data_IF_016276319920
#
_entry.id   IF_016276319920
#
_cell.length_a   1.000
_cell.length_b   1.000
_cell.length_c   1.000
_cell.angle_alpha   90.00
_cell.angle_beta   90.00
_cell.angle_gamma   90.00
#
_symmetry.space_group_name_H-M   'P 1'
#
loop_
_entity.id
_entity.type
_entity.pdbx_description
1 polymer ?
#
# COMPACT_ATOMS: atom_id res chain seq x y z
N UNK A 1 30.33 -6.05 2.18
CA UNK A 1 29.26 -5.24 2.87
C UNK A 1 28.35 -6.45 3.63
N UNK A 2 28.18 -6.09 4.89
CA UNK A 2 27.27 -6.90 5.70
C UNK A 2 26.12 -5.93 5.72
N UNK A 3 25.04 -6.20 4.86
CA UNK A 3 23.71 -5.42 4.78
C UNK A 3 22.46 -5.78 5.84
N UNK A 4 22.12 -4.71 6.22
CA UNK A 4 20.55 -4.82 6.98
C UNK A 4 19.91 -4.76 6.48
N UNK A 5 18.53 -5.48 6.07
CA UNK A 5 17.45 -5.30 5.32
C UNK A 5 15.93 -5.30 6.80
N UNK A 6 14.89 -4.45 6.50
CA UNK A 6 13.49 -4.28 6.89
C UNK A 6 12.61 -3.82 6.49
N UNK A 7 11.48 -4.73 6.72
CA UNK A 7 10.05 -4.24 6.41
C UNK A 7 9.36 -3.50 7.10
N UNK A 8 8.53 -2.28 7.12
CA UNK A 8 8.34 -1.22 7.78
C UNK A 8 6.92 -0.91 7.40
N UNK A 9 5.86 -0.45 8.32
CA UNK A 9 4.41 -0.33 7.81
C UNK A 9 3.63 -1.51 7.79
N UNK A 10 2.22 -0.98 7.22
CA UNK A 10 1.11 -2.31 6.82
C UNK A 10 1.72 -3.14 6.24
N UNK A 11 1.89 -4.49 5.86
CA UNK A 11 2.25 -5.59 5.46
C UNK A 11 1.25 -6.01 3.96
N UNK A 12 2.21 -6.29 3.30
CA UNK A 12 1.48 -6.72 1.46
C UNK A 12 2.02 -7.50 1.15
N UNK A 13 1.25 -8.32 -0.08
CA UNK A 13 1.67 -9.50 -0.88
C UNK A 13 3.29 -8.46 -1.59
N UNK A 14 4.13 -9.46 -1.48
CA UNK A 14 5.68 -9.38 -2.78
C UNK A 14 6.50 -8.75 -1.92
N UNK A 15 6.40 -8.49 -0.51
CA UNK A 15 7.61 -8.32 0.55
C UNK A 15 8.89 -9.20 0.32
N UNK A 16 8.59 -10.29 0.61
CA UNK A 16 9.33 -11.86 0.51
C UNK A 16 9.90 -11.66 -0.86
N UNK A 17 9.34 -11.61 -1.77
CA UNK A 17 9.63 -11.77 -3.40
C UNK A 17 11.16 -10.56 -2.95
N UNK A 18 10.91 -9.80 -2.28
CA UNK A 18 12.32 -8.67 -2.80
C UNK A 18 12.98 -9.32 -1.99
N UNK A 19 12.97 -9.27 -0.41
CA UNK A 19 14.23 -9.77 0.91
C UNK A 19 14.82 -10.92 -0.22
N UNK A 20 14.06 -11.92 -0.79
CA UNK A 20 14.70 -13.00 -2.01
C UNK A 20 15.56 -12.85 -2.91
N UNK A 21 14.97 -11.84 -3.28
CA UNK A 21 16.08 -10.48 -4.59
C UNK A 21 17.29 -10.36 -4.21
N UNK A 22 17.20 -9.31 -2.99
CA UNK A 22 17.73 -9.06 -2.35
C UNK A 22 19.37 -10.10 -1.87
N UNK A 23 18.40 -10.44 -1.01
CA UNK A 23 19.51 -11.63 -0.80
C UNK A 23 20.08 -12.91 -1.92
N UNK A 24 19.78 -13.28 -2.82
CA UNK A 24 20.07 -13.99 -3.74
C UNK A 24 21.35 -13.41 -4.24
N UNK A 25 20.57 -12.26 -5.22
CA UNK A 25 21.94 -11.82 -5.95
C UNK A 25 22.97 -11.07 -4.71
N UNK A 26 22.86 -10.55 -3.88
CA UNK A 26 24.10 -10.04 -3.13
C UNK A 26 24.99 -10.89 -2.48
N UNK A 27 24.62 -12.41 -2.10
CA UNK A 27 25.26 -13.28 -1.79
C UNK A 27 26.15 -13.64 -3.04
N UNK A 28 25.13 -14.33 -4.44
CA UNK A 28 25.71 -15.24 -5.24
C UNK A 28 26.59 -14.02 -6.62
N UNK A 29 25.76 -13.24 -6.38
CA UNK A 29 27.45 -11.74 -7.34
C UNK A 29 28.30 -10.84 -6.77
N UNK A 30 27.61 -10.66 -5.53
CA UNK A 30 28.18 -9.55 -4.81
C UNK A 30 29.18 -10.42 -3.63
N UNK A 31 29.27 -11.40 -2.91
CA UNK A 31 29.38 -12.18 -1.74
C UNK A 31 28.91 -11.05 -0.40
N UNK A 32 27.90 -10.14 -0.54
CA UNK A 32 27.31 -9.57 0.37
C UNK A 32 26.98 -10.65 1.66
N UNK A 33 26.87 -10.21 2.66
CA UNK A 33 26.22 -10.80 4.45
C UNK A 33 25.09 -9.86 4.25
N UNK A 34 23.79 -11.19 4.77
CA UNK A 34 22.70 -9.74 5.42
C UNK A 34 22.11 -10.65 6.58
N UNK A 35 22.02 -9.52 7.57
CA UNK A 35 20.99 -9.47 8.09
C UNK A 35 19.84 -8.91 8.39
N UNK A 36 18.61 -9.58 8.68
CA UNK A 36 17.07 -9.23 8.45
C UNK A 36 17.26 -8.67 10.47
N UNK A 37 16.14 -7.59 10.26
CA UNK A 37 15.92 -6.98 11.39
C UNK A 37 14.33 -6.94 11.34
N UNK A 38 13.66 -7.83 12.91
CA UNK A 38 12.35 -7.41 13.22
C UNK A 38 11.74 -6.57 12.79
N UNK A 39 10.25 -6.44 13.05
CA UNK A 39 9.42 -5.18 13.26
C UNK A 39 9.53 -3.87 12.86
N UNK A 40 10.15 -3.75 11.31
CA UNK A 40 10.68 -2.96 10.84
C UNK A 40 11.69 -1.97 11.68
N UNK A 41 11.60 -0.88 12.15
CA UNK A 41 12.37 0.12 12.55
C UNK A 41 12.92 0.00 14.46
N UNK A 42 11.62 -0.92 14.82
CA UNK A 42 12.12 -1.38 15.99
C UNK A 42 12.96 -2.87 15.97
N UNK A 43 13.13 -2.93 15.02
CA UNK A 43 14.78 -4.27 14.87
C UNK A 43 15.61 -3.21 14.69
N UNK A 44 15.99 -2.31 14.62
CA UNK A 44 17.59 -1.65 14.47
C UNK A 44 17.16 -0.83 15.82
N UNK A 45 16.22 -0.21 16.33
CA UNK A 45 16.56 0.24 17.62
C UNK A 45 16.70 -0.77 18.79
N UNK A 46 16.03 -2.15 18.37
CA UNK A 46 16.14 -2.73 19.92
C UNK A 46 17.16 -4.29 19.30
N UNK A 47 17.90 -4.15 18.65
CA UNK A 47 19.16 -4.90 18.21
C UNK A 47 18.29 -6.36 17.73
N UNK A 48 16.96 -6.31 17.43
CA UNK A 48 16.41 -7.46 17.04
C UNK A 48 16.50 -8.32 15.53
N UNK A 49 17.46 -8.99 15.57
CA UNK A 49 17.71 -9.55 13.87
C UNK A 49 17.93 -11.16 13.75
N UNK A 50 17.53 -11.53 13.05
CA UNK A 50 18.11 -12.90 12.20
C UNK A 50 18.82 -13.01 11.14
N UNK A 51 19.43 -13.65 11.04
CA UNK A 51 20.07 -14.37 9.44
C UNK A 51 19.44 -14.28 8.34
N UNK A 52 19.64 -13.25 7.41
CA UNK A 52 19.30 -13.72 5.89
C UNK A 52 20.41 -14.44 4.94
N UNK A 53 19.90 -15.67 4.51
CA UNK A 53 21.20 -16.16 3.51
C UNK A 53 20.07 -16.72 2.43
N UNK A 54 20.64 -17.45 1.48
CA UNK A 54 19.91 -18.05 0.74
C UNK A 54 19.00 -19.29 0.97
N UNK A 55 19.08 -19.90 2.05
CA UNK A 55 18.30 -21.33 2.69
C UNK A 55 17.32 -20.43 3.30
N UNK A 56 17.57 -19.36 4.50
CA UNK A 56 16.15 -18.70 4.78
C UNK A 56 15.09 -17.73 3.72
N UNK A 57 15.79 -17.60 3.00
CA UNK A 57 14.92 -17.19 1.99
C UNK A 57 14.41 -18.26 0.77
N UNK A 58 14.69 -19.34 1.07
CA UNK A 58 13.80 -20.90 -0.03
C UNK A 58 12.25 -20.58 0.19
N UNK A 59 11.42 -20.94 -1.08
CA UNK A 59 9.93 -20.88 -1.31
C UNK A 59 9.22 -19.74 -0.38
N UNK A 60 10.02 -18.73 -0.10
CA UNK A 60 9.04 -16.95 0.42
C UNK A 60 8.47 -16.26 -1.16
N UNK A 61 8.69 -17.03 -1.96
CA UNK A 61 8.38 -15.80 -2.96
C UNK A 61 6.61 -15.76 -3.07
N UNK A 62 6.25 -17.06 -3.07
CA UNK A 62 4.62 -16.83 -2.90
C UNK A 62 4.10 -16.46 -2.10
N UNK A 63 4.84 -16.49 -0.78
CA UNK A 63 4.37 -16.26 0.50
C UNK A 63 4.00 -15.06 0.97
N UNK A 64 2.56 -14.61 1.17
CA UNK A 64 2.54 -13.04 1.90
C UNK A 64 2.75 -12.69 2.88
N UNK A 65 2.72 -11.56 3.00
CA UNK A 65 2.94 -10.78 4.80
C UNK A 65 4.91 -10.79 4.09
N UNK A 66 5.79 -10.64 5.77
CA UNK A 66 7.13 -10.56 5.36
C UNK A 66 7.31 -11.73 6.44
N UNK A 67 8.31 -12.49 6.32
CA UNK A 67 9.16 -13.16 7.27
C UNK A 67 10.01 -12.39 8.08
N UNK A 68 10.17 -11.10 8.18
CA UNK A 68 10.61 -9.74 9.04
C UNK A 68 9.66 -9.29 10.16
N UNK A 69 8.74 -9.78 10.13
CA UNK A 69 7.66 -8.73 10.48
C UNK A 69 7.29 -7.74 10.52
N UNK A 70 6.67 -6.45 10.90
CA UNK A 70 6.75 -5.51 10.22
C UNK A 70 6.07 -4.50 11.62
N UNK A 71 6.21 -3.53 11.82
CA UNK A 71 5.61 -2.22 12.79
C UNK A 71 5.38 -0.80 12.29
N UNK A 72 5.01 -0.52 13.37
CA UNK A 72 4.82 1.46 12.79
C UNK A 72 5.61 2.02 14.21
N UNK A 73 6.74 1.81 14.23
CA UNK A 73 7.69 2.16 15.50
C UNK A 73 8.43 3.28 14.50
N UNK A 74 8.52 4.69 15.33
CA UNK A 74 9.23 5.24 14.93
C UNK A 74 10.00 5.91 15.66
N UNK A 75 11.56 5.72 15.28
CA UNK A 75 12.57 5.89 16.19
C UNK A 75 12.70 7.64 16.31
N UNK A 76 12.48 8.74 15.49
CA UNK A 76 12.83 10.15 15.71
C UNK A 76 11.56 10.29 16.59
N UNK A 77 10.58 9.40 16.99
CA UNK A 77 9.94 10.14 18.56
C UNK A 77 10.05 9.18 19.71
N UNK A 78 11.22 8.66 19.57
CA UNK A 78 11.78 7.83 21.14
C UNK A 78 13.15 8.59 21.30
N UNK A 79 13.28 9.34 22.44
CA UNK A 79 14.46 10.08 23.18
C UNK A 79 15.54 8.78 22.82
N UNK A 80 17.01 9.84 22.18
CA UNK A 80 17.93 8.23 22.27
C UNK A 80 17.82 7.64 21.03
N UNK A 81 16.73 7.49 20.13
CA UNK A 81 16.30 6.61 19.10
C UNK A 81 17.48 6.77 18.09
N UNK A 82 17.35 7.80 17.68
CA UNK A 82 18.72 7.43 16.37
C UNK A 82 19.99 6.96 16.93
N UNK A 83 20.58 7.72 17.84
CA UNK A 83 21.78 7.11 18.45
C UNK A 83 21.87 5.46 18.67
N UNK A 84 20.59 5.16 19.29
CA UNK A 84 20.52 3.41 19.79
C UNK A 84 20.40 2.92 17.91
N UNK A 85 19.70 3.08 17.02
CA UNK A 85 20.16 2.58 16.01
C UNK A 85 21.56 2.57 15.93
N UNK A 86 22.01 3.36 15.59
CA UNK A 86 23.32 4.35 14.95
C UNK A 86 24.35 3.05 16.00
N UNK A 87 24.34 3.05 17.11
CA UNK A 87 25.11 2.09 17.88
C UNK A 87 24.68 0.40 17.43
N UNK A 88 23.64 0.16 17.21
CA UNK A 88 23.13 -1.49 17.26
C UNK A 88 23.85 -1.85 16.01
N UNK A 89 23.46 -0.52 15.09
CA UNK A 89 23.92 -0.97 13.49
C UNK A 89 25.72 -0.69 13.73
N UNK A 90 26.54 -0.40 14.55
CA UNK A 90 27.71 -0.20 14.46
C UNK A 90 28.47 -1.60 15.38
N UNK A 91 27.41 -2.51 16.49
CA UNK A 91 27.84 -3.85 17.04
C UNK A 91 27.68 -4.78 16.25
N UNK A 92 26.38 -4.50 15.35
CA UNK A 92 25.80 -5.59 14.73
C UNK A 92 27.05 -6.14 13.25
N UNK A 93 27.82 -4.68 13.37
CA UNK A 93 28.73 -4.78 12.16
C UNK A 93 28.19 -4.54 10.58
N UNK A 94 27.03 -3.48 10.83
CA UNK A 94 26.40 -3.11 9.30
C UNK A 94 26.99 -2.61 8.49
N UNK A 95 27.09 -2.27 7.59
CA UNK A 95 27.48 -1.16 6.84
C UNK A 95 26.47 -0.21 6.26
N UNK A 96 25.53 -0.93 5.78
CA UNK A 96 24.31 -0.01 5.28
C UNK A 96 23.42 -0.48 5.37
N UNK A 97 21.79 -0.41 5.15
CA UNK A 97 20.49 -0.38 4.94
C UNK A 97 19.59 -0.72 4.12
N UNK A 98 18.96 -1.45 3.44
CA UNK A 98 17.24 -2.03 2.16
C UNK A 98 16.64 -1.78 3.57
N UNK A 99 15.80 -0.50 3.25
CA UNK A 99 14.51 -0.23 4.42
C UNK A 99 13.40 -0.49 3.18
N UNK A 100 12.44 -1.43 2.92
CA UNK A 100 11.45 -1.24 2.56
C UNK A 100 9.82 -1.25 2.89
N UNK A 101 9.44 -0.16 2.36
CA UNK A 101 8.21 0.29 3.15
C UNK A 101 7.20 1.39 2.26
N UNK A 102 6.09 1.68 2.95
CA UNK A 102 5.79 2.64 2.53
C UNK A 102 6.22 4.21 3.33
N UNK A 103 5.55 4.93 2.81
CA UNK A 103 5.63 6.91 2.63
C UNK A 103 6.69 6.65 4.71
N UNK A 104 5.77 6.79 5.47
CA UNK A 104 6.36 6.69 7.08
C UNK A 104 7.85 5.90 7.07
N UNK A 105 7.45 4.51 6.35
CA UNK A 105 9.27 3.92 6.67
C UNK A 105 10.12 4.48 6.16
N UNK A 106 9.85 5.21 4.85
CA UNK A 106 11.00 5.66 4.02
C UNK A 106 11.26 6.90 4.07
N UNK A 107 10.36 7.64 4.80
CA UNK A 107 10.57 8.85 5.74
C UNK A 107 11.66 9.34 6.34
N UNK A 108 11.34 7.57 7.52
CA UNK A 108 12.65 7.71 8.65
C UNK A 108 13.79 7.41 7.94
N UNK A 109 13.88 5.81 7.15
CA UNK A 109 15.07 5.90 5.92
C UNK A 109 15.56 7.23 5.18
N UNK A 110 15.17 8.10 4.94
CA UNK A 110 15.29 9.92 4.23
C UNK A 110 16.29 10.15 5.34
N UNK A 111 15.61 10.48 6.58
CA UNK A 111 16.13 11.25 8.01
C UNK A 111 17.53 10.80 8.26
N UNK A 112 17.47 9.10 7.88
CA UNK A 112 18.54 8.64 8.80
C UNK A 112 19.62 8.62 7.61
N UNK A 113 19.55 9.00 6.40
CA UNK A 113 20.61 9.38 5.15
C UNK A 113 20.84 10.35 5.37
N UNK A 114 20.04 10.91 5.99
CA UNK A 114 20.82 12.82 6.41
C UNK A 114 21.73 12.88 6.97
N UNK A 115 21.54 12.15 8.26
CA UNK A 115 22.62 11.66 9.47
C UNK A 115 24.07 10.78 9.50
N UNK A 116 23.99 10.70 7.61
CA UNK A 116 25.17 9.64 7.40
C UNK A 116 25.32 8.23 7.86
N UNK A 117 23.65 7.50 7.72
CA UNK A 117 23.59 5.95 8.09
C UNK A 117 23.05 5.89 6.27
N UNK A 118 23.71 4.58 5.68
CA UNK A 118 23.80 4.40 4.19
C UNK A 118 22.24 3.68 3.52
N UNK A 119 21.32 4.06 3.07
CA UNK A 119 20.13 3.39 2.77
C UNK A 119 19.73 3.77 1.80
N UNK A 120 19.22 2.79 1.14
CA UNK A 120 18.49 2.24 0.19
C UNK A 120 16.79 1.71 0.30
N UNK A 121 16.23 2.74 -0.28
CA UNK A 121 14.54 2.65 0.07
C UNK A 121 14.08 2.04 -1.34
N UNK A 122 12.82 0.69 -0.46
CA UNK A 122 12.29 0.14 -1.49
C UNK A 122 11.00 0.32 -1.32
N UNK A 123 10.16 1.19 -2.36
CA UNK A 123 8.58 1.29 -2.55
C UNK A 123 7.66 0.18 -1.81
N UNK A 124 7.12 0.15 -0.95
CA UNK A 124 6.02 -0.71 -0.49
C UNK A 124 4.87 0.03 -0.12
N UNK A 125 3.46 -0.35 -0.61
CA UNK A 125 2.39 -0.06 -0.34
C UNK A 125 0.92 -0.61 -1.28
N UNK A 126 0.20 -1.18 -0.94
CA UNK A 126 -0.50 -1.45 -1.66
C UNK A 126 -1.57 0.02 -2.28
N UNK A 127 -1.64 1.26 -1.74
CA UNK A 127 -2.21 2.23 -1.58
C UNK A 127 -1.61 2.84 -3.41
N UNK A 128 -0.73 2.46 -3.91
CA UNK A 128 0.05 2.93 -5.03
C UNK A 128 0.43 4.61 -4.62
N UNK A 129 0.25 5.31 -3.73
CA UNK A 129 0.34 6.69 -3.48
C UNK A 129 1.81 6.98 -3.21
N UNK A 130 2.89 6.47 -3.61
CA UNK A 130 4.49 6.41 -3.20
C UNK A 130 4.28 7.58 -4.49
N UNK A 131 5.60 8.77 -4.49
CA UNK A 131 5.83 9.43 -5.41
C UNK A 131 7.17 9.26 -6.47
N UNK A 132 7.31 9.17 -7.50
CA UNK A 132 8.12 9.27 -8.44
C UNK A 132 8.07 7.17 -8.83
N UNK A 133 7.08 6.67 -8.46
CA UNK A 133 6.97 5.46 -9.19
C UNK A 133 5.70 5.16 -9.74
N UNK A 134 5.97 4.34 -10.74
CA UNK A 134 4.61 4.47 -12.06
C UNK A 134 3.44 3.24 -10.83
N UNK A 135 4.17 2.33 -10.42
CA UNK A 135 3.93 0.66 -9.18
C UNK A 135 4.39 0.97 -8.19
N UNK A 136 3.68 0.69 -7.07
CA UNK A 136 4.22 -0.10 -5.75
C UNK A 136 3.84 -1.47 -6.28
N UNK A 137 4.34 -2.42 -5.73
CA UNK A 137 4.26 -3.82 -5.22
C UNK A 137 2.88 -3.72 -4.35
N UNK A 138 2.67 -4.88 -4.21
CA UNK A 138 1.12 -5.16 -3.59
C UNK A 138 -0.23 -4.95 -3.78
N UNK A 139 0.03 -3.50 -4.81
CA UNK A 139 -1.38 -2.55 -5.12
C UNK A 139 -2.22 -3.52 -6.58
N UNK A 140 -1.14 -4.43 -7.31
CA UNK A 140 -1.81 -5.25 -8.27
C UNK A 140 -3.44 -6.15 -7.48
N UNK A 141 -2.00 -7.00 -6.27
CA UNK A 141 -2.83 -7.61 -5.53
C UNK A 141 -3.87 -7.22 -5.04
N UNK A 142 -3.40 -6.18 -4.25
CA UNK A 142 -4.87 -5.74 -3.33
C UNK A 142 -6.26 -5.34 -4.91
N UNK A 143 -5.89 -4.97 -5.86
CA UNK A 143 -6.65 -4.49 -6.57
C UNK A 143 -7.60 -5.85 -7.10
N UNK A 144 -6.65 -6.88 -7.66
CA UNK A 144 -7.22 -8.27 -7.53
C UNK A 144 -8.13 -9.17 -6.66
N UNK A 145 -8.11 -9.07 -5.59
CA UNK A 145 -8.53 -9.51 -4.50
C UNK A 145 -9.96 -8.55 -4.09
N UNK A 146 -10.02 -7.35 -4.21
CA UNK A 146 -11.17 -6.17 -4.15
C UNK A 146 -11.67 -6.56 -5.68
N UNK A 147 -11.28 -6.72 -6.71
CA UNK A 147 -12.22 -7.36 -7.78
C UNK A 147 -12.72 -8.54 -7.77
N UNK A 148 -12.33 -9.49 -6.99
CA UNK A 148 -12.60 -11.24 -6.87
C UNK A 148 -13.89 -10.59 -5.57
N UNK A 149 -14.19 -9.62 -5.24
CA UNK A 149 -15.05 -9.49 -4.02
C UNK A 149 -16.15 -8.93 -4.84
N UNK A 150 -16.36 -7.57 -5.29
CA UNK A 150 -17.02 -7.42 -6.22
C UNK A 150 -17.48 -8.06 -7.38
N UNK A 151 -17.10 -8.87 -7.97
CA UNK A 151 -17.84 -10.25 -8.82
C UNK A 151 -18.41 -11.38 -7.99
N UNK A 152 -17.98 -11.72 -6.84
CA UNK A 152 -19.12 -12.06 -6.17
C UNK A 152 -20.31 -11.59 -5.15
N UNK A 153 -20.03 -10.36 -5.34
CA UNK A 153 -21.13 -9.35 -4.95
C UNK A 153 -22.44 -9.20 -5.93
N UNK A 154 -21.66 -9.06 -7.53
CA UNK A 154 -22.44 -9.03 -8.55
C UNK A 154 -23.95 -10.03 -8.22
N UNK A 155 -23.64 -10.99 -8.17
CA UNK A 155 -24.86 -12.08 -8.44
C UNK A 155 -25.65 -11.89 -7.06
N UNK A 156 -25.36 -11.43 -6.02
CA UNK A 156 -25.73 -11.50 -4.79
C UNK A 156 -27.15 -10.19 -4.66
N UNK A 157 -26.00 -9.39 -5.45
CA UNK A 157 -26.99 -8.04 -5.89
C UNK A 157 -27.88 -8.14 -6.41
N UNK A 158 -27.92 -8.85 -7.11
CA UNK A 158 -29.13 -8.97 -8.63
C UNK A 158 -30.06 -10.43 -7.95
N UNK A 159 -30.03 -11.11 -6.90
CA UNK A 159 -30.83 -11.74 -6.46
C UNK A 159 -31.46 -11.20 -5.33
N UNK A 160 -30.61 -10.40 -4.95
CA UNK A 160 -31.52 -9.82 -3.73
C UNK A 160 -32.59 -8.46 -4.21
N UNK A 161 -32.02 -7.92 -5.45
CA UNK A 161 -32.61 -6.29 -5.94
C UNK A 161 -32.25 -5.46 -4.66
N UNK A 162 -30.98 -5.49 -4.15
CA UNK A 162 -30.39 -4.19 -3.84
C UNK A 162 -28.88 -3.55 -4.24
N UNK A 163 -28.81 -2.66 -3.70
CA UNK A 163 -27.29 -1.84 -3.66
C UNK A 163 -26.19 -2.53 -2.90
N UNK A 164 -25.24 -2.83 -3.43
CA UNK A 164 -24.00 -3.24 -2.48
C UNK A 164 -22.51 -1.80 -2.81
N UNK A 165 -22.30 -1.44 -1.38
CA UNK A 165 -21.20 -0.68 -1.34
C UNK A 165 -20.20 -1.78 -0.77
N UNK A 166 -19.13 -1.47 -1.71
CA UNK A 166 -17.57 -1.93 -1.58
C UNK A 166 -16.91 -0.67 -0.83
N UNK A 167 -16.29 -0.82 0.29
CA UNK A 167 -15.35 -0.28 1.09
C UNK A 167 -14.30 -0.78 0.75
N UNK A 168 -13.38 0.07 0.16
CA UNK A 168 -12.01 -0.29 0.11
C UNK A 168 -10.81 0.10 0.56
N UNK A 169 -9.80 0.02 1.15
CA UNK A 169 -8.45 0.50 1.70
C UNK A 169 -8.16 1.53 0.35
N UNK A 170 -7.29 2.71 0.80
CA UNK A 170 -5.99 3.53 0.03
C UNK A 170 -6.07 4.44 0.86
N UNK A 171 -6.58 5.10 2.05
CA UNK A 171 -6.44 5.86 2.64
C UNK A 171 -6.70 7.34 1.71
N UNK A 172 -5.83 8.19 1.49
CA UNK A 172 -5.82 9.38 0.90
C UNK A 172 -5.75 9.37 -0.96
N UNK A 173 -5.84 8.14 -0.97
CA UNK A 173 -5.19 7.64 -2.49
C UNK A 173 -6.56 6.56 -3.02
N UNK A 174 -7.36 7.52 -4.07
CA UNK A 174 -8.35 6.42 -4.72
C UNK A 174 -7.48 5.33 -5.60
N UNK A 175 -6.48 5.14 -5.92
CA UNK A 175 -6.19 4.15 -6.98
C UNK A 175 -6.74 3.13 -6.90
N UNK A 176 -6.78 2.32 -5.32
CA UNK A 176 -7.67 0.85 -5.15
C UNK A 176 -9.06 0.76 -6.14
N UNK A 177 -9.94 1.88 -5.21
CA UNK A 177 -11.48 2.12 -5.64
C UNK A 177 -10.88 2.11 -7.30
N UNK A 178 -10.31 3.45 -8.18
CA UNK A 178 -10.67 3.34 -8.87
C UNK A 178 -10.29 2.19 -10.36
N UNK A 179 -9.74 1.54 -9.35
CA UNK A 179 -8.99 0.45 -10.48
C UNK A 179 -9.95 -0.93 -10.58
N UNK A 180 -10.07 -1.38 -8.90
CA UNK A 180 -11.26 -2.46 -8.79
C UNK A 180 -12.71 -1.88 -9.07
N UNK A 181 -12.81 -0.74 -9.05
CA UNK A 181 -13.85 -0.33 -9.60
C UNK A 181 -14.87 -0.57 -11.01
N UNK A 182 -13.35 0.03 -11.74
CA UNK A 182 -13.65 0.05 -13.53
C UNK A 182 -13.52 -1.50 -13.77
N UNK A 183 -12.49 -2.27 -12.91
CA UNK A 183 -12.66 -3.47 -13.50
C UNK A 183 -13.77 -4.71 -13.12
N UNK A 184 -14.49 -4.34 -12.06
CA UNK A 184 -15.44 -4.86 -11.43
C UNK A 184 -16.87 -4.33 -11.74
N UNK A 185 -16.89 -3.13 -12.76
CA UNK A 185 -18.14 -2.95 -13.43
C UNK A 185 -19.27 -2.37 -12.54
N UNK A 186 -18.24 -1.45 -11.57
CA UNK A 186 -19.10 -0.88 -10.95
C UNK A 186 -19.91 0.41 -11.25
N UNK A 187 -20.73 0.85 -10.51
CA UNK A 187 -21.94 2.03 -11.01
C UNK A 187 -21.46 3.00 -11.25
N UNK A 188 -20.82 3.34 -9.74
CA UNK A 188 -19.96 4.50 -9.63
C UNK A 188 -18.82 4.12 -8.91
N UNK A 189 -17.73 5.46 -8.74
CA UNK A 189 -16.40 4.80 -7.95
C UNK A 189 -16.36 6.41 -7.65
N UNK A 190 -16.15 6.02 -6.16
CA UNK A 190 -15.94 7.76 -5.00
C UNK A 190 -14.38 7.03 -4.31
N UNK A 191 -13.83 8.37 -4.99
CA UNK A 191 -12.38 8.49 -4.78
C UNK A 191 -12.22 9.83 -3.82
N UNK A 192 -10.94 10.05 -2.61
CA UNK A 192 -10.95 11.11 -1.99
C UNK A 192 -10.62 12.71 -2.61
N UNK A 193 -9.82 12.28 -3.63
CA UNK A 193 -9.30 13.24 -4.52
C UNK A 193 -10.47 14.26 -5.01
N UNK A 194 -12.21 13.00 -5.11
CA UNK A 194 -13.09 14.25 -5.66
C UNK A 194 -14.35 13.90 -4.72
N UNK A 195 -14.80 15.03 -4.52
CA UNK A 195 -15.68 15.28 -3.46
C UNK A 195 -17.27 14.52 -4.13
N UNK A 196 -18.04 14.00 -3.61
CA UNK A 196 -18.83 13.44 -3.91
C UNK A 196 -20.53 13.81 -4.09
N UNK A 197 -21.40 13.83 -4.84
CA UNK A 197 -22.87 14.51 -4.26
C UNK A 197 -23.36 13.66 -3.93
N UNK A 198 -24.08 13.66 -2.88
CA UNK A 198 -24.68 11.78 -2.52
C UNK A 198 -26.28 12.40 -3.75
N UNK A 199 -26.50 12.98 -3.82
CA UNK A 199 -27.92 13.32 -4.99
C UNK A 199 -27.26 12.90 -6.06
N UNK A 200 -26.46 13.09 -6.65
CA UNK A 200 -25.86 12.36 -8.06
C UNK A 200 -25.33 10.89 -7.50
N UNK A 201 -25.12 10.15 -6.22
CA UNK A 201 -24.79 8.96 -6.63
C UNK A 201 -26.46 8.33 -6.54
N UNK A 202 -27.32 8.87 -5.99
CA UNK A 202 -28.80 8.66 -5.47
C UNK A 202 -29.13 8.29 -7.20
N UNK A 203 -29.05 9.28 -8.16
CA UNK A 203 -29.38 9.22 -9.72
C UNK A 203 -28.69 8.05 -10.07
N UNK A 204 -27.70 7.69 -9.76
CA UNK A 204 -26.80 6.53 -10.65
C UNK A 204 -27.27 5.11 -9.98
N UNK A 205 -27.56 5.14 -8.68
CA UNK A 205 -28.08 4.13 -8.22
C UNK A 205 -29.66 3.44 -8.88
N UNK A 206 -30.79 4.74 -9.15
CA UNK A 206 -31.82 4.65 -9.42
C UNK A 206 -31.32 4.34 -10.91
N UNK A 207 -31.05 5.10 -12.13
CA UNK A 207 -30.53 4.11 -13.19
C UNK A 207 -30.53 3.09 -13.01
N UNK A 208 -29.47 2.36 -12.79
CA UNK A 208 -28.97 1.01 -12.65
C UNK A 208 -30.59 -0.02 -12.43
N UNK A 209 -31.05 0.24 -11.44
CA UNK A 209 -32.17 -0.43 -10.95
C UNK A 209 -33.24 -0.40 -12.17
N UNK A 210 -33.74 0.63 -12.85
CA UNK A 210 -34.14 1.33 -14.23
C UNK A 210 -33.95 -0.22 -15.35
N UNK A 211 -32.54 -0.25 -15.25
CA UNK A 211 -31.88 -0.83 -16.30
C UNK A 211 -31.88 -2.36 -15.56
N UNK A 212 -32.63 -2.62 -15.09
CA UNK A 212 -33.04 -4.33 -14.15
C UNK A 212 -31.60 -4.84 -13.80
N UNK A 213 -30.41 -3.99 -13.41
CA UNK A 213 -29.47 -4.01 -12.99
C UNK A 213 -29.24 -4.27 -11.32
N UNK A 214 -28.57 -4.52 -10.19
CA UNK A 214 -28.42 -3.96 -9.17
C UNK A 214 -27.10 -3.25 -9.24
N UNK A 215 -26.89 -2.23 -8.62
CA UNK A 215 -26.06 -1.08 -8.80
C UNK A 215 -24.64 -1.88 -7.57
N UNK A 216 -23.40 -1.95 -8.27
CA UNK A 216 -22.28 -1.82 -7.23
C UNK A 216 -21.60 -0.71 -6.89
N UNK A 217 -21.45 0.07 -6.03
CA UNK A 217 -20.74 1.46 -6.07
C UNK A 217 -19.40 1.02 -4.61
N UNK A 218 -18.39 1.06 -5.52
CA UNK A 218 -16.95 0.83 -5.16
C UNK A 218 -16.87 2.52 -4.24
N UNK A 219 -16.19 2.57 -2.92
CA UNK A 219 -15.88 3.46 -2.36
C UNK A 219 -14.68 3.31 -1.49
N UNK A 220 -13.57 4.18 -1.97
CA UNK A 220 -12.71 4.51 -1.02
C UNK A 220 -12.85 5.09 0.53
N UNK A 221 -12.41 3.94 1.34
CA UNK A 221 -12.49 4.50 2.90
C UNK A 221 -12.23 5.56 3.32
N UNK A 222 -11.35 7.10 2.65
CA UNK A 222 -11.30 8.08 2.71
C UNK A 222 -11.76 8.99 1.66
N UNK A 223 -12.78 8.54 1.01
CA UNK A 223 -13.73 9.30 0.20
C UNK A 223 -14.88 10.09 1.13
N UNK A 224 -14.57 11.75 0.37
CA UNK A 224 -15.50 12.56 1.43
C UNK A 224 -16.78 13.48 0.18
N UNK A 225 -18.11 13.00 0.96
CA UNK A 225 -19.11 13.73 0.57
C UNK A 225 -19.02 15.51 0.55
N UNK A 226 -20.29 16.15 -0.64
CA UNK A 226 -19.99 17.16 -0.50
C UNK A 226 -20.27 18.02 0.68
N UNK A 227 -20.96 17.55 0.98
CA UNK A 227 -22.09 18.08 2.76
C UNK A 227 -21.27 17.58 3.51
N UNK A 228 -20.15 18.02 4.13
CA UNK A 228 -19.75 17.53 5.11
C UNK A 228 -18.20 17.51 5.29
N UNK A 229 -17.56 16.45 6.14
CA UNK A 229 -16.14 16.41 6.52
C UNK A 229 -15.91 14.68 6.44
N UNK A 230 -14.66 14.69 6.14
CA UNK A 230 -14.24 12.74 6.35
C UNK A 230 -14.95 12.09 7.45
N UNK A 231 -15.17 11.21 6.92
CA UNK A 231 -16.55 10.30 7.78
C UNK A 231 -15.45 9.51 8.81
N UNK A 232 -15.61 9.06 10.12
CA UNK A 232 -14.21 8.82 11.10
C UNK A 232 -15.10 7.65 12.10
N UNK A 233 -14.83 6.65 12.12
CA UNK A 233 -15.68 5.96 13.22
C UNK A 233 -14.85 6.50 14.80
N UNK A 234 -13.57 6.56 14.69
CA UNK A 234 -12.39 6.97 15.62
C UNK A 234 -11.53 8.00 15.66
N UNK A 235 -11.40 9.06 16.23
CA UNK A 235 -9.93 9.96 15.82
C UNK A 235 -9.32 9.73 16.94
N UNK A 236 -9.08 8.41 16.93
CA UNK A 236 -7.81 7.72 17.37
C UNK A 236 -6.94 8.13 16.18
N UNK A 237 -5.51 8.81 16.78
CA UNK A 237 -4.39 8.52 15.94
C UNK A 237 -3.58 7.73 15.84
N UNK A 238 -2.52 6.92 14.88
CA UNK A 238 -1.66 6.26 15.05
C UNK A 238 -0.52 6.89 15.52
N UNK A 239 0.68 5.84 15.60
CA UNK A 239 2.09 6.33 15.70
C UNK A 239 2.94 7.54 15.08
N UNK A 240 2.28 7.90 13.97
CA UNK A 240 2.48 8.45 12.77
C UNK A 240 1.61 10.11 12.51
N UNK A 241 0.52 9.75 13.32
CA UNK A 241 -0.12 10.70 13.32
C UNK A 241 -1.80 10.46 12.49
N UNK A 242 -1.77 9.49 12.06
CA UNK A 242 -2.70 9.39 10.89
C UNK A 242 -4.02 8.85 11.70
N UNK A 243 -5.54 9.30 11.28
CA UNK A 243 -6.56 8.58 11.73
C UNK A 243 -7.38 7.85 11.52
N UNK A 244 -7.98 6.68 11.93
CA UNK A 244 -8.22 5.87 11.68
C UNK A 244 -9.33 5.72 10.69
N UNK A 245 -9.80 5.53 8.83
CA UNK A 245 -10.67 5.88 8.31
C UNK A 245 -11.41 4.61 8.10
N UNK A 246 -12.64 4.79 8.63
CA UNK A 246 -13.72 3.64 8.52
C UNK A 246 -14.95 4.11 8.41
N UNK A 247 -16.32 3.86 7.78
CA UNK A 247 -17.74 3.88 8.15
C UNK A 247 -17.96 4.27 6.80
N UNK A 248 -17.26 4.82 6.12
CA UNK A 248 -18.39 5.89 5.21
C UNK A 248 -18.84 4.86 4.17
N UNK A 249 -18.54 3.79 3.96
CA UNK A 249 -19.60 2.71 3.27
C UNK A 249 -21.21 2.59 4.30
N UNK A 250 -20.97 2.22 5.27
CA UNK A 250 -22.10 2.38 6.55
C UNK A 250 -22.87 3.43 5.94
N UNK A 251 -22.44 4.79 6.36
CA UNK A 251 -23.30 6.04 6.12
C UNK A 251 -23.65 5.84 4.59
N UNK A 252 -23.03 5.69 3.37
CA UNK A 252 -23.37 6.13 1.69
C UNK A 252 -24.83 5.26 2.19
N UNK A 253 -25.04 3.22 2.34
CA UNK A 253 -25.82 2.61 2.14
C UNK A 253 -27.16 3.40 3.12
N UNK A 254 -26.86 4.22 4.33
CA UNK A 254 -28.14 5.01 4.83
C UNK A 254 -28.33 5.62 4.32
N UNK A 255 -27.71 6.70 3.75
CA UNK A 255 -28.07 7.70 2.96
C UNK A 255 -28.67 7.26 1.59
N UNK A 256 -28.33 6.42 0.89
CA UNK A 256 -28.77 5.77 -0.46
C UNK A 256 -30.61 5.24 0.16
N UNK A 257 -30.52 4.28 0.91
CA UNK A 257 -31.74 3.91 1.75
C UNK A 257 -33.08 5.01 2.33
N UNK A 258 -32.53 5.91 2.94
CA UNK A 258 -33.22 6.89 3.18
C UNK A 258 -34.12 7.67 1.30
N UNK A 259 -32.94 8.09 0.83
CA UNK A 259 -33.36 8.70 -0.18
C UNK A 259 -33.92 7.98 -1.37
N UNK A 260 -34.04 6.93 -2.15
CA UNK A 260 -34.45 5.96 -3.07
C UNK A 260 -35.25 5.31 -2.65
N UNK A 261 -35.44 4.57 -1.08
CA UNK A 261 -35.98 3.78 -0.55
C UNK A 261 -35.77 2.35 -1.19
N UNK A 262 -34.42 2.00 -1.63
CA UNK A 262 -33.85 1.28 -2.06
C UNK A 262 -33.08 0.47 -0.89
N UNK A 263 -32.92 -0.92 -0.75
CA UNK A 263 -32.24 -1.19 0.05
C UNK A 263 -30.76 -1.59 -0.82
N UNK A 264 -29.84 -1.10 0.52
CA UNK A 264 -28.14 -1.27 0.35
C UNK A 264 -27.32 -1.73 1.50
N UNK A 265 -26.32 -2.33 1.08
CA UNK A 265 -25.56 -3.07 2.02
C UNK A 265 -23.99 -2.96 1.64
N UNK A 266 -23.03 -2.57 2.80
CA UNK A 266 -21.92 -2.32 2.71
C UNK A 266 -21.29 -3.54 2.95
N UNK A 267 -20.02 -3.89 1.99
CA UNK A 267 -19.36 -4.94 2.65
C UNK A 267 -17.91 -4.07 2.61
N UNK A 268 -17.12 -4.08 3.75
CA UNK A 268 -15.76 -3.76 4.10
C UNK A 268 -14.65 -4.80 4.01
N UNK A 269 -13.72 -4.56 2.88
CA UNK A 269 -12.71 -5.22 2.54
C UNK A 269 -12.05 -5.18 4.00
N UNK A 270 -11.17 -4.18 3.72
CA UNK A 270 -10.13 -3.94 5.23
C UNK A 270 -8.63 -4.66 5.26
N UNK A 271 -8.49 -5.30 5.79
CA UNK A 271 -7.32 -5.82 5.99
C UNK A 271 -6.91 -7.30 5.09
N UNK A 272 -8.15 -7.83 4.05
CA UNK A 272 -8.16 -9.20 3.36
C UNK A 272 -7.38 -8.33 2.06
N UNK A 273 -7.28 -7.54 1.96
CA UNK A 273 -6.61 -6.92 0.84
C UNK A 273 -5.79 -6.45 1.08
N UNK A 274 -4.53 -6.85 2.27
CA UNK A 274 -3.04 -6.91 2.47
C UNK A 274 -2.71 -8.43 2.45
N UNK A 275 -3.65 -9.37 2.42
CA UNK A 275 -3.54 -10.79 2.61
C UNK A 275 -3.19 -11.31 1.01
N UNK A 276 -3.11 -12.65 1.29
CA UNK A 276 -2.98 -13.78 0.54
C UNK A 276 -1.31 -13.70 -0.41
N UNK A 277 -1.30 -14.64 -1.76
CA UNK A 277 -0.15 -14.60 -2.36
C UNK A 277 0.15 -13.67 -3.21
N UNK A 278 1.11 -12.82 -3.62
CA UNK A 278 1.19 -11.95 -4.61
C UNK A 278 0.70 -12.28 -6.06
N UNK A 279 0.03 -11.89 -6.48
CA UNK A 279 0.13 -11.49 -8.23
C UNK A 279 1.49 -11.98 -8.96
N UNK A 280 1.31 -12.65 -10.17
CA UNK A 280 2.28 -12.48 -11.18
C UNK A 280 2.97 -11.40 -11.23
N UNK A 281 2.42 -10.34 -11.39
CA UNK A 281 2.93 -8.78 -11.53
C UNK A 281 3.50 -8.38 -10.27
N UNK A 282 3.14 -8.43 -9.03
CA UNK A 282 3.82 -7.93 -8.10
C UNK A 282 5.17 -8.74 -7.28
N UNK A 283 4.81 -9.88 -7.95
CA UNK A 283 6.13 -10.81 -7.55
C UNK A 283 7.30 -11.10 -8.49
N UNK A 284 6.88 -10.35 -10.05
CA UNK A 284 7.55 -9.76 -10.73
C UNK A 284 8.14 -8.33 -10.38
N UNK A 285 7.49 -7.61 -10.26
CA UNK A 285 7.85 -6.39 -9.77
C UNK A 285 8.90 -6.06 -8.44
N UNK A 286 8.70 -6.90 -7.33
CA UNK A 286 9.31 -6.67 -6.11
C UNK A 286 9.99 -7.50 -6.34
N UNK A 287 10.71 -8.33 -6.92
CA UNK A 287 11.63 -9.30 -7.58
C UNK A 287 12.52 -8.20 -8.31
N UNK A 288 11.95 -7.20 -9.17
CA UNK A 288 13.04 -6.42 -10.12
C UNK A 288 13.48 -5.33 -8.89
N UNK A 289 12.28 -4.81 -8.16
CA UNK A 289 12.68 -3.96 -7.30
C UNK A 289 14.30 -4.34 -6.11
N UNK A 290 14.45 -5.34 -5.59
CA UNK A 290 15.11 -6.11 -4.82
C UNK A 290 16.09 -6.27 -5.50
N UNK A 291 16.23 -6.99 -6.58
CA UNK A 291 17.71 -6.72 -7.81
C UNK A 291 18.36 -5.38 -7.61
N UNK A 292 17.18 -4.51 -8.40
CA UNK A 292 18.14 -3.17 -8.37
C UNK A 292 18.46 -2.32 -6.85
N UNK A 293 17.22 -2.78 -5.96
CA UNK A 293 18.12 -2.29 -4.97
C UNK A 293 19.18 -2.73 -4.58
N UNK A 294 19.90 -3.79 -4.60
CA UNK A 294 20.84 -4.33 -3.74
C UNK A 294 22.24 -3.98 -5.03
N UNK A 295 21.75 -3.64 -6.39
CA UNK A 295 22.60 -2.97 -7.01
C UNK A 295 23.01 -1.94 -6.43
N UNK A 296 21.84 -1.36 -6.14
CA UNK A 296 22.72 0.49 -5.99
C UNK A 296 23.18 0.51 -4.42
N UNK A 297 23.03 -0.53 -3.71
CA UNK A 297 23.96 -0.73 -3.05
C UNK A 297 25.43 -1.05 -2.87
N UNK A 298 25.25 -1.88 -3.55
CA UNK A 298 26.45 -2.60 -4.33
C UNK A 298 27.61 -1.30 -4.58
N UNK A 299 26.87 -0.48 -5.84
CA UNK A 299 27.60 0.55 -6.46
C UNK A 299 27.96 1.78 -5.48
N UNK A 300 27.46 1.49 -4.36
CA UNK A 300 27.40 2.27 -3.45
C UNK A 300 26.53 3.73 -3.43
N UNK A 301 25.29 3.77 -4.27
CA UNK A 301 24.26 5.13 -4.76
C UNK A 301 23.09 4.61 -3.56
N UNK A 302 23.78 5.76 -2.21
CA UNK A 302 23.05 5.35 -0.90
C UNK A 302 21.76 7.11 -1.38
N UNK A 303 21.08 6.89 -0.42
CA UNK A 303 20.09 7.83 -0.38
C UNK A 303 19.28 7.29 -1.71
N UNK A 304 18.85 6.69 -2.22
CA UNK A 304 18.50 5.97 -3.23
C UNK A 304 16.85 5.52 -3.11
N UNK A 305 16.06 5.48 -4.24
CA UNK A 305 14.87 4.87 -4.02
C UNK A 305 14.76 3.94 -5.41
N UNK A 306 14.64 2.98 -5.54
CA UNK A 306 13.88 1.92 -6.28
C UNK A 306 12.74 2.62 -7.07
N UNK A 307 12.25 2.76 -8.31
CA UNK A 307 11.03 2.85 -8.69
C UNK A 307 10.66 2.57 -10.00
N UNK A 308 10.21 2.39 -10.57
CA UNK A 308 9.47 1.78 -11.94
C UNK A 308 8.91 3.06 -12.64
N UNK A 309 9.31 3.50 -14.16
CA UNK A 309 9.13 4.23 -14.79
C UNK A 309 8.81 3.59 -16.27
N UNK A 310 7.48 3.37 -16.44
CA UNK A 310 7.12 2.60 -17.94
C UNK A 310 7.52 1.29 -17.52
N UNK A 311 8.48 0.55 -18.31
CA UNK A 311 9.20 -0.41 -18.07
C UNK A 311 10.28 -0.57 -17.59
N UNK A 312 10.67 -0.38 -17.02
CA UNK A 312 11.94 0.23 -16.44
C UNK A 312 12.37 0.63 -14.93
N UNK A 313 13.09 -0.17 -13.91
CA UNK A 313 13.60 0.12 -13.42
C UNK A 313 14.80 1.11 -12.81
N UNK A 314 14.24 2.38 -12.37
CA UNK A 314 14.78 3.55 -12.22
C UNK A 314 15.29 3.70 -10.58
N UNK A 315 16.46 4.57 -10.13
CA UNK A 315 16.90 4.84 -9.26
C UNK A 315 16.45 6.86 -8.83
N UNK A 316 16.38 7.02 -8.07
CA UNK A 316 15.39 8.18 -7.65
C UNK A 316 15.68 8.38 -6.21
N UNK A 317 15.47 10.05 -5.95
CA UNK A 317 16.45 10.35 -4.87
C UNK A 317 15.51 10.15 -3.95
N UNK A 318 15.76 9.54 -2.65
CA UNK A 318 14.71 9.02 -1.66
C UNK A 318 13.86 9.85 -1.14
N UNK A 319 14.26 11.47 -0.83
CA UNK A 319 13.60 11.67 0.16
C UNK A 319 12.52 12.37 -1.19
N UNK A 320 12.68 12.57 -2.26
CA UNK A 320 11.42 12.72 -3.38
C UNK A 320 10.38 11.88 -3.30
N UNK A 321 10.44 10.44 -2.78
CA UNK A 321 8.88 9.84 -2.72
C UNK A 321 8.16 9.95 -1.68
N UNK A 322 8.61 10.79 -0.64
CA UNK A 322 7.73 11.10 0.50
C UNK A 322 7.13 12.63 0.63
N UNK A 323 7.80 13.43 -0.60
CA UNK A 323 7.56 14.42 -0.67
C UNK A 323 6.00 15.15 -0.60
N UNK A 324 5.35 14.30 -1.90
CA UNK A 324 3.91 14.51 -1.75
C UNK A 324 3.37 13.01 -2.01
N UNK A 325 1.87 12.59 -1.87
CA UNK A 325 1.60 11.78 -2.12
C UNK A 325 0.55 11.66 -3.87
N UNK A 326 1.67 10.48 -4.28
CA UNK A 326 0.76 10.49 -5.53
C UNK A 326 -0.54 9.87 -5.61
N UNK A 327 -1.48 10.82 -5.69
CA UNK A 327 -3.11 11.10 -5.92
C UNK A 327 -3.15 10.75 -7.37
N UNK A 328 -4.44 10.32 -7.57
CA UNK A 328 -5.63 9.95 -8.67
C UNK A 328 -5.28 10.89 -9.61
N UNK A 329 -4.49 11.04 -11.12
CA UNK A 329 -5.25 12.19 -11.76
C UNK A 329 -6.85 12.69 -11.86
N UNK A 330 -7.27 13.87 -11.71
CA UNK A 330 -8.88 14.12 -11.93
C UNK A 330 -9.60 14.10 -13.36
N UNK A 331 -8.20 13.87 -14.56
CA UNK A 331 -8.78 13.60 -15.57
C UNK A 331 -8.51 12.12 -15.75
N UNK A 332 -7.88 11.57 -15.55
CA UNK A 332 -8.27 9.49 -15.17
C UNK A 332 -9.02 8.89 -14.59
N UNK A 333 -9.40 9.98 -13.39
CA UNK A 333 -11.17 9.75 -12.64
C UNK A 333 -12.18 9.59 -13.69
N UNK A 334 -12.21 11.04 -14.49
CA UNK A 334 -13.49 11.51 -15.21
C UNK A 334 -13.41 9.87 -16.57
N UNK A 335 -12.32 9.58 -17.11
CA UNK A 335 -12.33 8.54 -17.95
C UNK A 335 -13.37 7.89 -17.54
N UNK A 336 -13.58 7.04 -15.80
CA UNK A 336 -14.18 5.97 -15.69
C UNK A 336 -15.73 6.54 -15.49
N UNK A 337 -16.07 7.70 -15.54
CA UNK A 337 -17.72 8.49 -15.34
C UNK A 337 -18.71 8.06 -16.21
N UNK A 338 -18.24 7.53 -17.47
CA UNK A 338 -19.09 7.29 -18.50
C UNK A 338 -19.64 5.93 -17.99
N UNK A 339 -19.15 5.08 -17.49
CA UNK A 339 -19.71 3.92 -16.72
C UNK A 339 -20.64 4.23 -15.65
N UNK A 340 -20.67 5.50 -15.26
CA UNK A 340 -21.39 5.25 -14.21
C UNK A 340 -22.89 6.09 -14.41
N UNK A 341 -24.01 5.34 -13.69
CA UNK A 341 -25.50 4.94 -14.02
C UNK A 341 -25.96 4.43 -14.07
#
# INVERSE_FOLDING_TARGET
MRIGVLTGGGDCPGLNAVIRAVVRKGVKEYGHEFVGFHDGWKGPLEGLTMPLNVETTRGILPRGGTILGSSRTNPFKIEGGVEKIKDNLAKAGIDALIAIGGEDTLGVATKLDSLGVKVIGVPKTIDNDLNNTDYTFGFDTAVNIAVEAIDRLHTTAESHHRALIVEVMGRHAGWIALHSGLAGGAACILIPEQKFSIEKVCEWVESRFKSHYAPIIVIAEGAIPQEGDMVTKDQTLDSFGHVKLSGIGDWLANEIETRTGKEARTSVLGHIQRGGSPTAFDRVLATRFGLQAITAAHEGDWGKMVALHGTDIVRVPLASATEQLKLVPLERYKESEIFFG
#
